data_IF_368743516504
#
_entry.id   IF_368743516504
#
_cell.length_a   1.000
_cell.length_b   1.000
_cell.length_c   1.000
_cell.angle_alpha   90.00
_cell.angle_beta   90.00
_cell.angle_gamma   90.00
#
_symmetry.space_group_name_H-M   'P 1'
#
loop_
_entity.id
_entity.type
_entity.pdbx_description
1 polymer ?
#
# COMPACT_ATOMS: atom_id res chain seq x y z
N UNK A 1 -15.42 9.64 -16.40
CA UNK A 1 -16.99 10.11 -15.41
C UNK A 1 -16.53 10.87 -14.01
N UNK A 2 -15.86 11.73 -13.36
CA UNK A 2 -15.68 12.30 -11.70
C UNK A 2 -15.93 10.48 -11.08
N UNK A 3 -15.61 10.45 -9.90
CA UNK A 3 -15.87 9.54 -9.00
C UNK A 3 -16.61 10.70 -8.13
N UNK A 4 -17.61 10.07 -7.85
CA UNK A 4 -18.73 10.52 -6.04
C UNK A 4 -17.74 10.67 -4.94
N UNK A 5 -17.77 11.72 -4.55
CA UNK A 5 -16.67 12.22 -3.19
C UNK A 5 -16.70 10.96 -2.32
N UNK A 6 -17.89 10.42 -1.69
CA UNK A 6 -17.88 9.12 -1.16
C UNK A 6 -17.07 8.05 -1.71
N UNK A 7 -16.87 7.66 -3.14
CA UNK A 7 -15.97 6.55 -3.46
C UNK A 7 -14.54 7.04 -2.99
N UNK A 8 -14.16 8.65 -3.55
CA UNK A 8 -13.07 8.93 -3.20
C UNK A 8 -12.60 8.50 -1.57
N UNK A 9 -13.77 9.02 -1.12
CA UNK A 9 -13.16 8.86 0.74
C UNK A 9 -12.84 7.55 1.18
N UNK A 10 -13.54 6.04 0.51
CA UNK A 10 -13.81 4.88 0.65
C UNK A 10 -12.57 4.28 0.42
N UNK A 11 -12.22 4.86 -0.68
CA UNK A 11 -10.49 4.71 -1.43
C UNK A 11 -9.22 5.47 -0.64
N UNK A 12 -9.32 6.12 -0.09
CA UNK A 12 -8.42 6.79 0.81
C UNK A 12 -8.42 6.03 2.32
N UNK A 13 -9.67 5.63 2.85
CA UNK A 13 -9.48 4.88 3.88
C UNK A 13 -8.88 3.06 3.70
N UNK A 14 -9.14 2.71 2.22
CA UNK A 14 -8.42 1.84 1.65
C UNK A 14 -7.32 1.67 1.97
N UNK A 15 -6.59 2.76 0.86
CA UNK A 15 -5.24 3.12 1.12
C UNK A 15 -4.78 3.21 2.38
N UNK A 16 -5.07 4.39 3.07
CA UNK A 16 -4.64 4.11 4.83
C UNK A 16 -4.42 2.49 5.55
N UNK A 17 -5.46 1.80 5.19
CA UNK A 17 -5.36 0.54 5.72
C UNK A 17 -4.57 0.13 4.93
N UNK A 18 -4.16 -0.20 3.52
CA UNK A 18 -3.38 -0.54 2.87
C UNK A 18 -1.71 -0.22 3.53
N UNK A 19 -1.68 0.94 3.61
CA UNK A 19 -0.39 1.48 4.42
C UNK A 19 -0.07 0.75 5.52
N UNK A 20 -0.95 0.63 6.22
CA UNK A 20 -0.24 0.21 7.77
C UNK A 20 -0.24 -1.64 7.50
N UNK A 21 -0.72 -1.89 6.85
CA UNK A 21 -0.61 -3.38 6.49
C UNK A 21 0.68 -3.83 6.07
N UNK A 22 1.20 -2.66 5.52
CA UNK A 22 2.32 -2.93 4.40
C UNK A 22 3.61 -2.48 5.69
N UNK A 23 3.19 -1.72 6.36
CA UNK A 23 4.26 -1.37 7.21
C UNK A 23 4.10 -2.63 8.29
N UNK A 24 3.25 -2.97 9.11
CA UNK A 24 3.03 -4.24 9.87
C UNK A 24 3.96 -5.52 8.73
N UNK A 25 3.56 -5.94 7.62
CA UNK A 25 4.48 -6.66 6.83
C UNK A 25 6.05 -6.70 7.10
N UNK A 26 6.16 -5.34 7.10
CA UNK A 26 7.96 -5.34 7.06
C UNK A 26 8.39 -5.67 8.09
N UNK A 27 7.35 -5.06 9.14
CA UNK A 27 8.05 -5.32 10.81
C UNK A 27 8.32 -6.76 11.01
N UNK A 28 6.93 -7.96 10.16
CA UNK A 28 7.40 -9.29 9.91
C UNK A 28 8.68 -9.92 9.55
N UNK A 29 8.74 -9.27 8.36
CA UNK A 29 9.56 -9.59 7.20
C UNK A 29 11.13 -9.02 8.00
N UNK A 30 11.18 -8.48 8.67
CA UNK A 30 12.15 -7.70 9.83
C UNK A 30 12.67 -8.77 10.93
N UNK A 31 11.47 -8.86 11.62
CA UNK A 31 11.88 -10.16 12.20
C UNK A 31 12.17 -11.75 12.26
N UNK A 32 11.67 -11.73 11.00
CA UNK A 32 12.15 -13.34 10.48
C UNK A 32 13.46 -12.84 9.59
N UNK A 33 14.02 -11.69 9.30
CA UNK A 33 15.12 -11.65 9.17
C UNK A 33 16.36 -11.57 10.08
N UNK A 34 15.90 -11.56 11.69
CA UNK A 34 16.37 -11.54 12.59
C UNK A 34 16.23 -12.21 13.33
N UNK A 35 15.84 -13.38 12.90
CA UNK A 35 15.37 -14.92 13.59
C UNK A 35 16.60 -16.13 12.18
N UNK A 36 16.89 -14.95 11.11
CA UNK A 36 17.99 -15.90 10.42
C UNK A 36 16.99 -16.49 9.42
N UNK A 37 15.92 -16.22 9.29
CA UNK A 37 15.33 -17.08 7.73
C UNK A 37 15.37 -15.58 6.49
N UNK A 38 15.57 -16.86 5.78
CA UNK A 38 15.83 -15.94 4.32
C UNK A 38 13.97 -15.32 4.46
N UNK A 39 14.02 -14.03 3.79
CA UNK A 39 13.33 -13.20 3.36
C UNK A 39 13.57 -12.63 2.38
N UNK A 40 14.22 -13.15 1.15
CA UNK A 40 14.32 -12.52 -0.14
C UNK A 40 13.08 -13.23 -1.16
N UNK A 41 12.00 -13.50 -0.97
CA UNK A 41 10.73 -13.67 -1.85
C UNK A 41 9.94 -12.40 -0.69
N UNK A 42 9.48 -12.61 0.56
CA UNK A 42 9.23 -11.45 1.31
C UNK A 42 9.21 -9.87 0.66
N UNK A 43 10.43 -10.02 0.84
CA UNK A 43 11.03 -8.37 0.54
C UNK A 43 10.90 -7.78 -0.44
N UNK A 44 10.59 -9.24 -1.76
CA UNK A 44 10.27 -9.03 -3.39
C UNK A 44 9.25 -8.53 -3.07
N UNK A 45 7.93 -9.27 -2.57
CA UNK A 45 6.55 -9.31 -2.65
C UNK A 45 6.36 -7.86 -1.36
N UNK A 46 6.68 -7.49 -0.50
CA UNK A 46 6.88 -5.82 0.54
C UNK A 46 7.06 -5.35 -0.62
N UNK A 47 7.85 -4.99 -1.79
CA UNK A 47 8.64 -4.35 -2.78
C UNK A 47 7.45 -4.35 -3.77
N UNK A 48 6.80 -4.88 -4.31
CA UNK A 48 5.85 -5.20 -5.21
C UNK A 48 4.39 -4.58 -4.59
N UNK A 49 3.97 -5.08 -3.08
CA UNK A 49 2.83 -4.06 -2.92
C UNK A 49 3.26 -2.67 -2.69
N UNK A 50 4.30 -2.04 -2.28
CA UNK A 50 4.66 -0.53 -2.15
C UNK A 50 4.80 -0.12 -3.40
N UNK A 51 4.77 -0.57 -5.27
CA UNK A 51 4.58 0.17 -5.73
C UNK A 51 2.98 0.11 -6.03
N UNK A 52 2.73 -1.21 -6.39
CA UNK A 52 1.00 -1.03 -6.27
C UNK A 52 0.87 0.09 -5.74
N UNK A 53 0.79 0.02 -4.18
CA UNK A 53 -0.05 0.88 -3.40
C UNK A 53 0.64 2.65 -3.77
N UNK A 54 1.27 2.75 -4.10
CA UNK A 54 1.89 3.91 -4.87
C UNK A 54 1.24 4.39 -5.92
N UNK A 55 1.47 3.32 -7.07
CA UNK A 55 0.16 3.60 -7.94
C UNK A 55 -1.07 3.92 -7.57
N UNK A 56 -2.07 3.63 -6.58
CA UNK A 56 -3.27 3.70 -6.37
C UNK A 56 -3.30 4.86 -5.91
N UNK A 57 -2.37 5.80 -5.07
CA UNK A 57 -2.21 6.36 -4.67
C UNK A 57 -2.18 8.18 -5.90
N UNK A 58 -1.08 7.62 -6.90
CA UNK A 58 -0.89 8.63 -7.61
C UNK A 58 -2.03 8.89 -8.85
N UNK A 59 -3.27 7.77 -8.38
CA UNK A 59 -4.88 7.46 -9.16
C UNK A 59 -5.60 8.47 -8.67
N UNK A 60 -5.67 8.04 -7.18
CA UNK A 60 -6.24 8.61 -5.85
C UNK A 60 -5.86 10.04 -6.28
N UNK A 61 -4.83 10.62 -6.33
CA UNK A 61 -4.71 12.18 -6.69
C UNK A 61 -5.22 12.61 -8.00
N UNK A 62 -4.56 11.82 -8.52
CA UNK A 62 -4.78 12.58 -10.09
C UNK A 62 -6.73 12.82 -10.28
N UNK A 63 -7.25 11.74 -9.61
CA UNK A 63 -9.06 11.68 -9.74
C UNK A 63 -9.41 13.04 -8.85
N UNK A 64 -8.83 13.06 -7.73
CA UNK A 64 -8.98 14.10 -6.60
C UNK A 64 -8.53 15.49 -7.43
N UNK A 65 -7.79 15.59 -8.10
CA UNK A 65 -7.30 17.10 -8.34
C UNK A 65 -8.70 17.18 -9.30
N UNK A 66 -9.13 15.93 -10.20
CA UNK A 66 -9.49 16.87 -11.59
C UNK A 66 -11.46 16.36 -11.04
N UNK A 67 -11.88 16.26 -9.94
CA UNK A 67 -12.80 16.10 -9.43
C UNK A 67 -13.50 17.69 -8.71
#
# INVERSE_FOLDING_TARGET
>A
MPMSKEVLETIAGDIAKAESSLADLKDVVSDMRLSGMDVTTQEAEVKDLSAKLRSMKMFYELRKAKA
#
